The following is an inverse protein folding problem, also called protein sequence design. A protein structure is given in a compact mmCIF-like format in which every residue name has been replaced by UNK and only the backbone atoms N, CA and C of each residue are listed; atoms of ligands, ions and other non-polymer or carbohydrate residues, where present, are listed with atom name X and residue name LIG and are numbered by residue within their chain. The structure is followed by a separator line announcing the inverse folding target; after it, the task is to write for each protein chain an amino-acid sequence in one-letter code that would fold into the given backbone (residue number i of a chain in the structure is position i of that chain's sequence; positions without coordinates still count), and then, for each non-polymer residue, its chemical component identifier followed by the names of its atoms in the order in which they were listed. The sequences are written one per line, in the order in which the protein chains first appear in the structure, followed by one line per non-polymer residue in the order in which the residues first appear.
data_IF_406128763032
#
_entry.id   IF_406128763032
#
_cell.length_a   1.000
_cell.length_b   1.000
_cell.length_c   1.000
_cell.angle_alpha   90.00
_cell.angle_beta   90.00
_cell.angle_gamma   90.00
#
_symmetry.space_group_name_H-M   'P 1'
#
loop_
_entity.id
_entity.type
_entity.pdbx_description
1 polymer ?
#
# COMPACT_ATOMS: atom_id res chain seq x y z
N UNK A 1 -21.52 -19.10 14.67
CA UNK A 1 -20.54 -20.41 15.65
C UNK A 1 -20.09 -19.61 16.34
N UNK A 2 -20.27 -18.69 16.45
CA UNK A 2 -18.78 -17.95 18.26
C UNK A 2 -20.21 -17.30 19.43
N UNK A 3 -21.05 -18.03 19.06
CA UNK A 3 -22.06 -16.99 20.22
C UNK A 3 -22.85 -18.66 20.69
N UNK A 4 -23.15 -19.22 19.69
CA UNK A 4 -23.25 -20.87 20.91
C UNK A 4 -22.28 -21.13 22.17
N UNK A 5 -21.02 -21.18 21.71
CA UNK A 5 -20.03 -21.57 22.17
C UNK A 5 -19.67 -20.54 23.99
N UNK A 6 -20.31 -19.25 24.38
CA UNK A 6 -20.54 -18.81 25.09
C UNK A 6 -21.29 -18.94 25.95
N UNK A 7 -22.46 -19.25 25.54
CA UNK A 7 -23.66 -20.08 25.87
C UNK A 7 -23.62 -21.11 27.14
N UNK A 8 -22.61 -22.50 26.54
CA UNK A 8 -22.03 -23.56 26.78
C UNK A 8 -21.56 -23.31 28.23
N UNK A 9 -20.55 -22.10 27.58
CA UNK A 9 -19.64 -22.18 28.99
C UNK A 9 -20.53 -21.49 30.33
N UNK A 10 -21.65 -21.14 30.00
CA UNK A 10 -22.42 -19.91 30.91
C UNK A 10 -23.28 -21.25 32.21
N UNK A 11 -23.89 -22.09 30.93
CA UNK A 11 -24.92 -23.26 31.62
C UNK A 11 -23.53 -24.13 32.38
N UNK A 12 -22.72 -24.72 32.47
CA UNK A 12 -22.30 -25.32 33.14
C UNK A 12 -21.95 -25.01 34.56
N UNK A 13 -21.65 -24.16 34.54
CA UNK A 13 -21.20 -22.90 36.40
C UNK A 13 -22.95 -23.28 36.99
N UNK A 14 -23.93 -23.21 36.62
CA UNK A 14 -25.25 -22.89 36.57
C UNK A 14 -25.80 -24.33 37.39
N UNK A 15 -25.39 -25.67 36.67
CA UNK A 15 -25.73 -27.00 36.75
C UNK A 15 -25.67 -27.32 38.66
N UNK A 16 -27.19 -27.48 39.05
CA UNK A 16 -27.58 -27.79 40.91
C UNK A 16 -26.60 -29.13 41.03
N UNK A 17 -25.79 -29.66 40.53
CA UNK A 17 -25.00 -30.83 40.57
C UNK A 17 -23.76 -30.82 41.15
N UNK A 18 -23.22 -29.14 40.92
CA UNK A 18 -21.78 -29.17 41.57
C UNK A 18 -21.81 -28.55 42.88
N UNK A 19 -23.31 -28.08 43.69
CA UNK A 19 -22.99 -26.80 44.20
C UNK A 19 -23.44 -27.77 46.02
N UNK A 20 -24.06 -28.88 46.19
CA UNK A 20 -24.13 -29.79 46.96
C UNK A 20 -23.15 -30.34 47.77
N UNK A 21 -22.16 -29.85 47.91
CA UNK A 21 -21.02 -30.57 48.77
C UNK A 21 -19.79 -30.10 48.79
N UNK A 22 -20.04 -28.20 48.97
CA UNK A 22 -18.99 -27.69 49.67
C UNK A 22 -19.75 -26.51 50.58
N UNK A 23 -18.55 -26.17 51.84
CA UNK A 23 -19.20 -25.69 53.12
C UNK A 23 -19.16 -24.20 52.81
N UNK A 24 -19.96 -23.57 52.81
CA UNK A 24 -20.47 -22.35 53.05
C UNK A 24 -19.19 -21.39 52.71
N UNK A 25 -18.38 -21.50 53.88
CA UNK A 25 -17.37 -20.61 53.87
C UNK A 25 -16.41 -20.39 52.10
N UNK A 26 -16.43 -21.66 52.00
CA UNK A 26 -15.62 -21.47 50.49
C UNK A 26 -16.49 -20.83 49.66
N UNK A 27 -18.01 -20.69 49.44
CA UNK A 27 -18.68 -20.69 48.60
C UNK A 27 -18.10 -19.13 48.45
N UNK A 28 -18.40 -18.36 49.44
CA UNK A 28 -18.52 -16.90 49.38
C UNK A 28 -17.01 -16.73 48.95
N UNK A 29 -15.85 -17.17 49.26
CA UNK A 29 -14.39 -16.99 49.01
C UNK A 29 -13.95 -16.99 47.14
N UNK A 30 -15.18 -17.90 46.76
CA UNK A 30 -15.31 -18.17 45.29
C UNK A 30 -15.74 -17.03 45.08
N UNK A 31 -16.84 -16.61 45.15
CA UNK A 31 -17.74 -15.82 44.86
C UNK A 31 -16.98 -14.10 44.61
N UNK A 32 -16.26 -14.28 45.80
CA UNK A 32 -15.45 -12.60 45.24
C UNK A 32 -14.37 -13.13 44.86
N UNK A 33 -13.54 -13.75 44.32
CA UNK A 33 -12.32 -13.94 43.65
C UNK A 33 -13.10 -13.96 42.64
N UNK A 34 -14.27 -14.71 41.44
CA UNK A 34 -14.62 -14.80 40.27
C UNK A 34 -15.14 -13.20 40.15
N UNK A 35 -15.67 -12.30 40.73
CA UNK A 35 -15.69 -10.91 40.65
C UNK A 35 -14.76 -9.98 40.57
N UNK A 36 -13.26 -10.62 41.37
CA UNK A 36 -11.87 -9.67 41.32
C UNK A 36 -11.18 -9.76 39.85
N UNK A 37 -11.10 -11.35 39.40
CA UNK A 37 -11.15 -11.77 37.96
C UNK A 37 -11.94 -11.27 36.66
N UNK A 38 -13.19 -11.01 36.85
CA UNK A 38 -13.98 -10.49 35.68
C UNK A 38 -13.74 -8.96 35.57
N UNK A 39 -13.06 -8.57 36.74
CA UNK A 39 -13.15 -7.07 36.71
C UNK A 39 -11.56 -6.60 35.49
N UNK A 40 -10.93 -7.06 35.86
CA UNK A 40 -9.17 -7.12 35.63
C UNK A 40 -9.10 -7.28 34.20
N UNK A 41 -10.34 -8.33 33.72
CA UNK A 41 -10.49 -8.91 32.08
C UNK A 41 -10.61 -7.96 31.36
N UNK A 42 -11.64 -7.03 31.93
CA UNK A 42 -12.00 -5.67 31.06
C UNK A 42 -11.23 -4.57 30.61
N UNK A 43 -9.99 -4.33 31.16
CA UNK A 43 -8.83 -3.49 31.28
C UNK A 43 -7.89 -3.27 30.35
N UNK A 44 -8.10 -4.48 29.54
CA UNK A 44 -6.77 -4.91 28.44
C UNK A 44 -7.21 -4.65 26.81
N UNK A 45 -8.90 -4.91 27.06
CA UNK A 45 -9.46 -5.21 25.33
C UNK A 45 -9.55 -3.65 24.89
N UNK A 46 -8.78 -2.82 24.99
CA UNK A 46 -8.87 -0.91 24.22
C UNK A 46 -7.47 -1.31 23.55
N UNK A 47 -7.38 -2.39 21.97
CA UNK A 47 -6.60 -2.28 20.74
C UNK A 47 -7.47 -1.35 20.33
N UNK A 48 -6.58 -0.75 19.75
CA UNK A 48 -6.74 0.68 18.72
C UNK A 48 -7.61 0.14 17.36
N UNK A 49 -8.83 -0.53 17.23
CA UNK A 49 -9.28 -0.64 16.32
C UNK A 49 -9.69 1.04 15.46
N UNK A 50 -8.69 0.87 14.52
CA UNK A 50 -8.81 2.02 13.83
C UNK A 50 -10.17 2.08 13.10
N UNK A 51 -10.77 3.02 12.78
CA UNK A 51 -12.04 3.08 12.24
C UNK A 51 -11.92 3.08 10.33
N UNK A 52 -12.82 2.58 10.09
CA UNK A 52 -12.74 2.14 8.76
C UNK A 52 -12.92 3.67 8.17
N UNK A 53 -12.48 3.93 6.51
CA UNK A 53 -11.92 5.10 6.28
C UNK A 53 -12.85 5.50 5.88
N UNK A 54 -13.06 7.12 6.21
CA UNK A 54 -14.31 8.29 5.64
C UNK A 54 -13.56 9.10 4.20
N UNK A 55 -14.78 8.66 3.68
CA UNK A 55 -14.46 9.09 2.02
C UNK A 55 -14.29 11.11 1.73
N UNK A 56 -15.29 11.26 2.41
CA UNK A 56 -15.82 12.58 2.41
C UNK A 56 -14.43 13.56 3.76
N UNK A 57 -13.65 12.68 4.22
CA UNK A 57 -12.43 13.73 4.89
C UNK A 57 -11.13 12.99 3.91
N UNK A 58 -11.24 11.75 3.07
CA UNK A 58 -10.02 11.66 2.26
C UNK A 58 -10.18 12.74 1.08
N UNK A 59 -11.00 12.94 0.53
CA UNK A 59 -10.93 14.03 -0.29
C UNK A 59 -10.42 15.23 -0.30
N UNK A 60 -10.53 15.58 0.89
CA UNK A 60 -9.63 16.89 1.42
C UNK A 60 -8.08 16.28 1.58
N UNK A 61 -7.96 15.33 2.21
CA UNK A 61 -6.61 15.09 1.86
C UNK A 61 -5.90 14.72 0.63
N UNK A 62 -6.67 14.50 -0.36
CA UNK A 62 -6.42 14.13 -1.50
C UNK A 62 -5.79 15.28 -2.94
N UNK A 63 -6.29 16.34 -2.42
CA UNK A 63 -6.07 18.05 -2.83
C UNK A 63 -4.50 17.96 -3.33
N UNK A 64 -3.71 16.98 -2.51
CA UNK A 64 -2.04 17.46 -2.62
C UNK A 64 -1.89 16.43 -3.44
N UNK A 65 -2.71 15.62 -3.48
CA UNK A 65 -1.95 14.41 -4.48
C UNK A 65 -2.22 14.23 -5.88
N UNK A 66 -3.71 15.18 -6.48
CA UNK A 66 -4.35 15.35 -7.57
C UNK A 66 -3.25 16.50 -8.25
N UNK A 67 -2.24 16.58 -7.88
CA UNK A 67 -1.28 17.67 -8.17
C UNK A 67 -0.35 16.65 -9.34
N UNK A 68 -0.30 15.40 -8.91
CA UNK A 68 0.93 14.56 -9.62
C UNK A 68 -0.03 13.42 -9.97
N UNK A 69 -1.41 13.25 -9.59
CA UNK A 69 -2.18 11.50 -10.05
C UNK A 69 -3.34 12.54 -10.65
N UNK A 70 -3.51 13.49 -10.65
CA UNK A 70 -4.72 14.10 -11.41
C UNK A 70 -5.68 13.91 -10.71
N UNK A 71 -6.93 14.66 -10.92
CA UNK A 71 -8.51 14.90 -10.38
C UNK A 71 -8.96 13.48 -9.83
N UNK A 72 -9.03 12.48 -10.83
CA UNK A 72 -9.50 11.41 -10.63
C UNK A 72 -8.53 10.31 -10.12
N UNK A 73 -7.00 10.72 -10.02
CA UNK A 73 -6.13 9.96 -9.73
C UNK A 73 -5.81 8.98 -11.04
N UNK A 74 -6.01 9.34 -12.16
CA UNK A 74 -5.19 8.68 -13.40
C UNK A 74 -4.08 8.59 -13.49
N UNK A 75 -2.85 9.31 -12.70
CA UNK A 75 -1.50 9.29 -13.35
C UNK A 75 -1.09 9.75 -14.34
N UNK A 76 0.18 10.48 -14.42
CA UNK A 76 0.79 11.24 -15.39
C UNK A 76 2.25 10.65 -15.49
N UNK A 77 2.33 10.55 -16.26
CA UNK A 77 4.51 9.81 -17.04
C UNK A 77 5.23 10.59 -16.75
N UNK A 78 5.33 12.34 -16.84
CA UNK A 78 5.98 13.41 -16.56
C UNK A 78 6.30 13.36 -15.40
N UNK A 79 5.46 13.42 -14.45
CA UNK A 79 5.61 13.21 -12.85
C UNK A 79 6.06 11.95 -12.69
N UNK A 80 6.02 10.97 -13.16
CA UNK A 80 6.19 8.97 -12.66
C UNK A 80 5.22 8.73 -11.56
N UNK A 81 4.13 9.58 -11.94
CA UNK A 81 3.00 9.10 -10.61
C UNK A 81 2.01 8.34 -11.30
N UNK A 82 1.85 7.31 -10.75
CA UNK A 82 0.78 6.10 -11.34
C UNK A 82 -0.59 6.55 -10.79
N UNK A 83 -1.22 5.35 -11.88
CA UNK A 83 -2.83 5.32 -11.28
C UNK A 83 -3.31 5.34 -10.55
N UNK A 84 -4.05 6.02 -9.36
CA UNK A 84 -4.15 5.48 -7.68
C UNK A 84 -5.49 5.04 -7.49
N UNK A 85 -6.56 5.93 -8.69
CA UNK A 85 -7.88 6.16 -8.49
C UNK A 85 -8.16 5.30 -8.97
N UNK A 86 -9.37 4.27 -8.05
CA UNK A 86 -10.29 3.04 -8.68
C UNK A 86 -9.30 1.66 -7.57
N UNK A 87 -7.89 2.00 -6.98
CA UNK A 87 -7.34 1.13 -6.88
C UNK A 87 -7.80 0.92 -5.70
N UNK A 88 -7.57 -0.92 -5.03
CA UNK A 88 -8.11 -1.18 -3.59
C UNK A 88 -7.61 -0.62 -2.48
N UNK A 89 -8.35 -0.14 -1.39
CA UNK A 89 -8.33 0.93 -0.59
C UNK A 89 -7.04 0.39 0.37
N UNK A 90 -6.77 -1.47 1.01
CA UNK A 90 -6.32 -1.89 1.49
C UNK A 90 -4.45 -2.04 0.87
N UNK A 91 -4.47 -1.87 -0.56
CA UNK A 91 -2.84 -1.59 -1.33
C UNK A 91 -2.91 -0.58 -1.30
N UNK A 92 -3.85 0.58 -1.19
CA UNK A 92 -3.21 2.31 -1.10
C UNK A 92 -2.36 2.36 0.10
N UNK A 93 -3.56 2.21 1.44
CA UNK A 93 -2.88 2.25 2.67
C UNK A 93 -1.77 1.06 2.75
N UNK A 94 -1.48 0.05 2.56
CA UNK A 94 0.16 -0.56 2.41
C UNK A 94 1.09 -0.24 2.02
N UNK A 95 0.77 -0.15 0.78
CA UNK A 95 1.72 1.49 0.03
C UNK A 95 1.87 2.94 0.92
N UNK A 96 1.28 3.30 1.09
CA UNK A 96 1.47 4.73 2.12
C UNK A 96 1.96 4.24 3.57
N UNK A 97 1.69 3.44 3.77
CA UNK A 97 2.47 2.45 4.84
C UNK A 97 3.56 2.68 4.82
N UNK A 98 4.11 2.26 3.70
CA UNK A 98 5.11 1.14 3.25
C UNK A 98 6.22 2.82 2.93
N UNK A 99 5.38 3.88 1.91
CA UNK A 99 6.25 5.03 1.55
C UNK A 99 7.01 5.53 3.25
N UNK A 100 5.88 5.43 3.52
CA UNK A 100 5.99 6.70 5.24
C UNK A 100 7.29 5.83 6.17
N UNK A 101 7.26 4.50 6.27
CA UNK A 101 8.60 3.80 6.78
C UNK A 101 9.62 3.48 5.90
N UNK A 102 9.71 3.85 4.59
CA UNK A 102 11.22 3.77 3.72
C UNK A 102 10.96 2.56 3.14
N UNK A 103 9.67 1.79 2.99
CA UNK A 103 9.98 0.32 2.53
C UNK A 103 9.98 0.19 1.25
N UNK A 104 9.53 2.06 0.36
CA UNK A 104 9.27 1.67 -1.04
C UNK A 104 9.87 2.95 -1.53
N UNK A 105 10.82 3.59 -0.44
CA UNK A 105 11.55 4.69 -1.01
C UNK A 105 12.86 3.85 -0.62
N UNK A 106 13.59 3.30 -1.44
CA UNK A 106 14.78 2.87 -1.50
C UNK A 106 15.59 3.70 -2.02
N UNK A 107 16.25 4.98 -1.38
CA UNK A 107 17.18 5.36 -1.50
C UNK A 107 17.95 4.23 -1.03
N UNK A 108 19.43 3.88 -0.85
CA UNK A 108 20.06 3.36 0.12
C UNK A 108 20.81 4.57 1.12
N UNK A 109 19.72 5.41 1.74
CA UNK A 109 20.12 6.72 1.82
C UNK A 109 18.88 6.55 2.92
N UNK A 110 19.17 6.93 4.69
CA UNK A 110 17.93 7.19 5.42
C UNK A 110 17.94 8.39 5.26
N UNK A 111 16.39 9.38 4.53
CA UNK A 111 16.32 10.65 4.71
C UNK A 111 16.73 11.41 5.50
N UNK A 112 17.57 12.03 4.45
CA UNK A 112 17.81 13.28 5.58
C UNK A 112 18.24 14.58 3.79
N UNK A 113 18.12 14.34 2.66
CA UNK A 113 18.69 14.99 1.65
C UNK A 113 17.68 14.88 0.55
N UNK A 114 16.81 15.43 0.95
CA UNK A 114 15.39 15.79 -0.44
C UNK A 114 15.88 16.99 -1.14
N UNK A 115 17.18 18.03 -0.84
CA UNK A 115 17.42 18.67 -2.05
C UNK A 115 18.79 18.10 -2.83
N UNK A 116 19.65 17.41 -2.33
CA UNK A 116 20.54 16.34 -3.07
C UNK A 116 19.48 15.72 -4.06
N UNK A 117 18.43 15.16 -3.88
CA UNK A 117 17.64 14.14 -4.46
C UNK A 117 16.84 14.97 -5.60
N UNK A 118 16.72 16.11 -5.24
CA UNK A 118 16.02 17.04 -6.75
C UNK A 118 17.25 17.26 -7.31
N UNK A 119 18.45 17.65 -6.83
CA UNK A 119 19.70 18.03 -7.75
C UNK A 119 20.20 16.51 -8.46
N UNK A 120 20.17 15.48 -8.30
CA UNK A 120 20.12 14.16 -9.37
C UNK A 120 18.79 13.68 -9.55
N UNK A 121 17.83 14.13 -9.84
CA UNK A 121 16.78 13.92 -10.65
C UNK A 121 16.83 15.37 -11.75
N UNK A 122 17.07 16.48 -11.44
CA UNK A 122 17.92 17.54 -12.02
C UNK A 122 18.86 17.09 -13.44
N UNK A 123 20.00 16.56 -12.72
CA UNK A 123 20.93 15.68 -14.12
C UNK A 123 20.58 14.85 -14.64
N UNK A 124 19.05 13.97 -14.84
CA UNK A 124 18.49 13.00 -14.87
C UNK A 124 17.36 13.39 -16.32
N UNK A 125 16.54 14.49 -16.03
CA UNK A 125 15.72 14.56 -17.03
C UNK A 125 15.39 15.89 -17.58
N UNK A 126 15.51 16.74 -18.93
CA UNK A 126 15.39 17.88 -19.57
C UNK A 126 14.26 18.26 -19.23
N UNK A 127 13.02 18.03 -18.47
CA UNK A 127 12.19 18.75 -18.53
C UNK A 127 11.85 19.59 -16.87
N UNK A 128 13.08 19.11 -16.25
CA UNK A 128 12.12 20.04 -14.77
C UNK A 128 12.71 21.32 -14.43
N UNK A 129 12.90 22.15 -15.14
CA UNK A 129 13.01 23.62 -15.03
C UNK A 129 11.60 24.05 -15.30
N UNK A 130 10.92 23.44 -15.47
CA UNK A 130 9.66 24.07 -15.20
C UNK A 130 8.64 23.56 -14.17
N UNK A 131 9.05 22.46 -13.65
CA UNK A 131 8.42 21.68 -12.52
C UNK A 131 8.98 22.73 -11.32
N UNK A 132 10.19 23.15 -11.05
CA UNK A 132 10.90 23.84 -9.97
C UNK A 132 10.47 25.65 -9.59
N UNK A 133 9.50 25.73 -11.08
CA UNK A 133 9.44 27.19 -10.95
C UNK A 133 7.76 27.25 -10.77
N UNK A 134 7.28 25.62 -10.67
CA UNK A 134 6.00 25.38 -9.62
C UNK A 134 5.79 25.18 -8.62
N UNK A 135 7.16 24.80 -8.54
CA UNK A 135 7.15 23.98 -6.73
C UNK A 135 7.52 25.05 -5.78
N UNK A 136 8.55 25.98 -6.33
CA UNK A 136 9.14 27.04 -5.50
C UNK A 136 8.12 28.28 -5.16
N UNK A 137 6.90 28.14 -5.48
CA UNK A 137 5.71 28.68 -5.28
C UNK A 137 5.33 28.71 -4.04
N UNK A 138 5.01 27.27 -3.86
CA UNK A 138 4.25 26.70 -2.94
C UNK A 138 5.15 26.52 -1.30
N UNK A 139 6.19 26.95 -1.15
CA UNK A 139 6.94 26.45 0.01
C UNK A 139 7.71 27.71 0.40
N UNK A 140 7.28 28.51 1.16
CA UNK A 140 8.01 29.58 1.83
C UNK A 140 8.83 29.18 2.99
N UNK A 141 10.26 29.23 2.62
CA UNK A 141 11.63 28.88 3.98
C UNK A 141 12.65 28.08 2.92
N UNK A 142 12.66 27.84 2.08
CA UNK A 142 13.78 26.75 1.71
C UNK A 142 13.61 25.27 2.03
N UNK A 143 13.89 24.33 1.44
CA UNK A 143 14.19 22.71 1.58
C UNK A 143 15.00 22.23 2.45
N UNK A 144 14.85 21.82 3.99
CA UNK A 144 15.91 21.70 4.64
C UNK A 144 17.00 21.36 4.23
N UNK A 145 18.07 21.39 4.29
CA UNK A 145 19.14 20.79 3.75
C UNK A 145 20.49 19.63 5.06
N UNK A 146 20.50 18.36 3.95
CA UNK A 146 20.74 17.11 5.12
C UNK A 146 21.64 16.76 4.07
N UNK A 147 22.94 15.96 4.76
CA UNK A 147 23.89 15.76 4.06
C UNK A 147 24.14 14.45 2.93
N UNK A 148 25.27 14.05 2.52
CA UNK A 148 25.53 13.76 1.05
C UNK A 148 24.86 12.15 1.28
N UNK A 149 24.83 11.78 0.13
CA UNK A 149 24.40 10.15 0.04
C UNK A 149 25.55 9.61 -1.58
N UNK A 150 26.31 8.70 -1.41
CA UNK A 150 27.14 7.88 -2.28
C UNK A 150 26.94 6.77 -3.08
N UNK A 151 25.06 6.84 -3.13
CA UNK A 151 25.18 5.49 -4.48
C UNK A 151 24.21 6.70 -5.08
N UNK A 152 23.67 5.87 -6.52
CA UNK A 152 23.31 6.40 -7.72
C UNK A 152 21.95 6.03 -7.30
N UNK A 153 21.09 6.89 -6.57
CA UNK A 153 19.40 6.77 -6.58
C UNK A 153 18.64 6.18 -7.53
N UNK A 154 18.83 4.68 -7.88
CA UNK A 154 17.82 3.78 -9.04
C UNK A 154 16.01 4.14 -8.81
N UNK A 155 15.52 4.97 -7.79
CA UNK A 155 14.43 5.50 -7.87
C UNK A 155 14.36 6.88 -7.17
N UNK A 156 13.77 7.36 -7.75
CA UNK A 156 13.77 9.02 -7.77
C UNK A 156 12.67 9.18 -7.42
N UNK A 157 11.46 8.29 -7.27
CA UNK A 157 10.20 8.77 -7.17
C UNK A 157 9.81 7.96 -5.45
N UNK A 158 10.08 6.93 -5.65
CA UNK A 158 10.07 6.38 -4.01
C UNK A 158 10.71 7.66 -3.10
N UNK A 159 11.38 7.97 -2.94
CA UNK A 159 11.86 8.91 -1.83
C UNK A 159 10.71 10.36 -1.78
N UNK A 160 10.49 10.85 -3.47
CA UNK A 160 9.08 11.56 -3.24
C UNK A 160 7.74 11.22 -2.82
N UNK A 161 7.55 10.28 -3.20
CA UNK A 161 6.47 9.70 -2.62
C UNK A 161 6.37 8.87 -0.95
N UNK A 162 7.62 9.21 -0.28
CA UNK A 162 7.93 9.34 0.94
C UNK A 162 7.61 10.78 1.74
N UNK A 163 7.94 11.81 0.98
CA UNK A 163 7.89 13.00 1.73
C UNK A 163 6.33 13.11 1.18
N UNK A 164 5.48 13.22 0.36
CA UNK A 164 4.58 13.53 0.06
C UNK A 164 3.38 12.47 1.61
N UNK A 165 3.66 10.86 1.72
CA UNK A 165 2.88 10.29 2.70
C UNK A 165 3.26 10.37 3.73
N UNK A 166 4.49 11.46 4.36
CA UNK A 166 4.35 11.83 5.32
C UNK A 166 4.24 13.46 6.11
N UNK A 167 3.31 13.89 4.91
CA UNK A 167 2.40 14.84 4.87
C UNK A 167 0.98 14.66 5.27
N UNK A 168 0.40 13.40 5.55
CA UNK A 168 -0.57 12.89 6.02
C UNK A 168 -0.43 12.77 7.39
N UNK A 169 -1.53 13.15 8.29
CA UNK A 169 -1.10 13.54 9.97
C UNK A 169 -0.91 12.38 10.44
N UNK A 170 -1.87 11.18 10.04
CA UNK A 170 -2.06 10.06 10.89
C UNK A 170 -2.62 8.46 10.14
N UNK A 171 -2.64 7.50 10.60
CA UNK A 171 -3.00 6.77 9.78
C UNK A 171 -4.46 6.50 9.49
N UNK A 172 -5.24 7.23 10.29
CA UNK A 172 -6.69 7.84 9.89
C UNK A 172 -6.99 8.39 8.59
N UNK A 173 -5.91 9.23 8.68
CA UNK A 173 -5.75 10.25 7.59
C UNK A 173 -5.37 9.30 6.00
N UNK A 174 -4.65 8.58 6.11
CA UNK A 174 -4.53 6.98 5.16
C UNK A 174 -5.25 6.44 5.04
N UNK A 175 -6.43 6.13 5.88
CA UNK A 175 -7.83 5.35 5.52
C UNK A 175 -8.29 6.09 4.83
N UNK A 176 -8.54 7.08 5.28
CA UNK A 176 -9.95 8.01 4.61
C UNK A 176 -9.37 8.42 3.70
N UNK A 177 -8.00 8.93 2.78
CA UNK A 177 -7.44 8.90 1.69
C UNK A 177 -8.07 7.94 0.69
N UNK A 178 -7.35 6.17 1.22
CA UNK A 178 -7.92 5.29 0.53
C UNK A 178 -9.15 5.02 0.26
N UNK A 179 -10.20 5.05 1.21
CA UNK A 179 -11.50 5.20 0.46
C UNK A 179 -12.05 6.04 -0.06
N UNK A 180 -11.37 7.32 -0.47
CA UNK A 180 -11.82 8.29 -1.21
C UNK A 180 -11.41 7.69 -2.50
N UNK A 181 -10.05 7.16 -2.76
CA UNK A 181 -9.45 6.77 -4.07
C UNK A 181 -10.33 5.41 -4.53
N UNK A 182 -10.91 5.03 -3.68
CA UNK A 182 -11.70 4.29 -3.98
C UNK A 182 -12.88 4.25 -4.85
N UNK A 183 -13.51 5.34 -4.56
CA UNK A 183 -14.32 6.01 -5.07
C UNK A 183 -14.14 6.45 -6.49
N UNK A 184 -12.86 6.95 -6.98
CA UNK A 184 -12.55 7.38 -8.10
C UNK A 184 -12.62 6.37 -9.17
N UNK A 185 -13.33 7.21 -10.51
CA UNK A 185 -12.83 6.11 -12.14
C UNK A 185 -12.50 6.80 -12.77
N UNK A 186 -11.03 6.69 -12.79
CA UNK A 186 -10.05 7.57 -13.81
C UNK A 186 -10.43 6.43 -14.93
N UNK A 187 -10.66 7.23 -16.35
CA UNK A 187 -10.39 6.67 -17.23
C UNK A 187 -9.18 5.27 -17.82
N UNK A 188 -9.23 4.57 -18.76
CA UNK A 188 -8.11 3.47 -19.03
C UNK A 188 -6.93 4.51 -19.44
N UNK A 189 -5.63 4.08 -19.49
CA UNK A 189 -4.76 5.16 -20.12
C UNK A 189 -4.56 4.50 -21.02
N UNK A 190 -3.74 5.73 -21.68
CA UNK A 190 -3.52 4.92 -22.81
C UNK A 190 -2.36 3.76 -23.05
N UNK A 191 -1.98 2.94 -24.20
CA UNK A 191 -1.21 2.21 -24.50
C UNK A 191 0.40 3.15 -25.17
N UNK A 192 1.31 2.74 -24.35
CA UNK A 192 2.31 3.56 -24.70
C UNK A 192 3.67 3.25 -25.54
N UNK A 193 3.52 1.84 -25.08
CA UNK A 193 4.49 0.31 -25.58
C UNK A 193 3.66 -0.54 -26.55
N UNK A 194 4.36 -1.13 -27.80
CA UNK A 194 4.70 -2.17 -28.66
C UNK A 194 4.99 -3.99 -27.74
N UNK A 195 4.25 -4.69 -27.90
CA UNK A 195 4.79 -6.03 -27.62
C UNK A 195 3.96 -7.01 -28.14
N UNK A 196 4.39 -8.24 -27.88
CA UNK A 196 3.53 -9.49 -28.44
C UNK A 196 2.70 -10.07 -27.39
N UNK A 197 1.65 -9.48 -27.34
CA UNK A 197 0.29 -10.35 -27.04
C UNK A 197 0.25 -11.74 -26.58
N UNK A 198 0.53 -12.59 -27.76
CA UNK A 198 0.45 -14.01 -27.66
C UNK A 198 1.85 -14.52 -26.67
N UNK A 199 3.02 -13.83 -26.74
CA UNK A 199 4.27 -14.31 -26.33
C UNK A 199 3.78 -13.97 -24.32
N UNK A 200 3.21 -12.92 -24.30
CA UNK A 200 2.57 -11.87 -23.42
C UNK A 200 2.09 -13.06 -22.42
N UNK A 201 0.86 -13.82 -23.18
CA UNK A 201 -0.66 -14.54 -22.58
C UNK A 201 0.27 -15.36 -21.75
N UNK A 202 1.51 -16.06 -22.34
CA UNK A 202 2.34 -17.16 -21.98
C UNK A 202 3.38 -16.66 -20.63
N UNK A 203 4.04 -15.38 -21.00
CA UNK A 203 4.85 -15.23 -19.66
C UNK A 203 3.52 -14.64 -18.28
N UNK A 204 2.43 -14.17 -18.92
CA UNK A 204 1.65 -13.85 -17.86
C UNK A 204 0.93 -14.94 -17.05
N UNK A 205 1.28 -16.58 -17.29
CA UNK A 205 0.42 -17.51 -16.47
C UNK A 205 0.54 -17.53 -15.40
N UNK A 206 2.04 -17.33 -14.91
CA UNK A 206 2.49 -17.35 -13.76
C UNK A 206 1.74 -16.36 -12.77
N UNK A 207 1.55 -15.75 -13.30
CA UNK A 207 1.07 -14.34 -12.76
C UNK A 207 -0.53 -14.60 -12.57
N UNK A 208 -1.40 -14.93 -12.79
CA UNK A 208 -3.25 -15.39 -12.69
C UNK A 208 -3.00 -15.85 -11.37
N UNK A 209 -2.60 -16.85 -11.03
CA UNK A 209 -2.48 -17.49 -9.63
C UNK A 209 -2.65 -16.72 -8.44
N UNK A 210 -1.92 -15.20 -8.75
CA UNK A 210 -2.00 -14.12 -7.49
C UNK A 210 -3.30 -12.82 -7.68
N UNK A 211 -2.73 -12.73 -9.47
CA UNK A 211 -2.99 -11.33 -9.64
C UNK A 211 -4.44 -11.32 -10.37
N UNK A 212 -5.38 -12.75 -10.85
CA UNK A 212 -6.12 -12.74 -11.21
C UNK A 212 -6.25 -13.35 -12.69
N UNK A 213 -6.81 -13.43 -13.52
CA UNK A 213 -7.23 -13.82 -14.98
C UNK A 213 -6.82 -12.76 -15.72
N UNK A 214 -7.69 -11.03 -15.26
CA UNK A 214 -8.03 -10.12 -15.62
C UNK A 214 -7.46 -9.30 -14.88
N UNK A 215 -6.14 -9.48 -14.07
CA UNK A 215 -5.54 -8.24 -13.43
C UNK A 215 -6.23 -7.88 -12.10
N UNK A 216 -7.60 -8.28 -11.86
CA UNK A 216 -7.85 -7.97 -10.72
C UNK A 216 -7.87 -7.69 -9.81
N UNK A 217 -6.46 -8.46 -9.04
CA UNK A 217 -5.80 -8.93 -7.78
C UNK A 217 -6.53 -10.15 -7.27
N UNK A 218 -5.97 -10.10 -5.58
CA UNK A 218 -6.95 -11.20 -5.06
C UNK A 218 -6.33 -10.29 -3.56
N UNK A 219 -7.20 -9.50 -2.73
CA UNK A 219 -7.02 -9.13 -1.14
C UNK A 219 -6.82 -10.54 -0.50
N UNK A 220 -6.49 -11.64 -0.40
CA UNK A 220 -6.35 -12.50 0.38
C UNK A 220 -4.83 -13.04 -0.28
N UNK A 221 -4.07 -12.82 -0.63
CA UNK A 221 -2.89 -12.99 -1.22
C UNK A 221 -1.98 -11.81 -1.51
N UNK A 222 -2.54 -10.65 -0.72
CA UNK A 222 -1.75 -9.38 -1.08
C UNK A 222 -1.61 -8.84 -2.36
N UNK A 223 -1.90 -9.61 -3.49
CA UNK A 223 -1.61 -9.35 -4.77
C UNK A 223 -2.93 -7.87 -5.13
N UNK A 224 -2.06 -6.91 -5.62
CA UNK A 224 -3.22 -6.11 -6.02
C UNK A 224 -3.64 -6.09 -7.23
N UNK A 225 -4.61 -5.28 -7.86
CA UNK A 225 -4.81 -5.14 -9.37
C UNK A 225 -3.55 -4.50 -10.00
N UNK A 226 -3.88 -5.20 -11.54
CA UNK A 226 -2.56 -4.75 -12.05
C UNK A 226 -3.21 -4.43 -13.46
N UNK A 227 -4.69 -4.87 -13.49
CA UNK A 227 -4.98 -4.32 -14.86
C UNK A 227 -5.39 -2.31 -14.82
N UNK A 228 -5.43 -2.08 -16.13
CA UNK A 228 -5.77 -0.74 -15.79
C UNK A 228 -4.92 0.05 -15.71
N UNK A 229 -3.44 -0.14 -15.39
CA UNK A 229 -2.12 0.19 -14.82
C UNK A 229 -1.59 1.05 -16.23
N UNK A 230 -0.95 2.46 -15.48
CA UNK A 230 -0.05 2.56 -16.75
C UNK A 230 0.87 1.90 -17.05
N UNK A 231 1.32 1.05 -18.14
CA UNK A 231 2.49 0.40 -19.04
C UNK A 231 3.53 0.79 -18.85
N UNK A 232 4.12 1.87 -18.65
CA UNK A 232 5.77 2.52 -18.22
C UNK A 232 5.68 2.22 -16.77
N UNK A 233 4.46 2.65 -16.14
CA UNK A 233 4.78 2.44 -14.43
C UNK A 233 4.45 0.84 -13.98
N UNK A 234 4.09 0.15 -14.76
CA UNK A 234 4.33 -1.73 -14.78
C UNK A 234 5.36 -2.13 -14.96
N UNK A 235 6.03 -1.40 -16.21
CA UNK A 235 7.68 -1.44 -16.70
C UNK A 235 8.33 -1.16 -15.85
N UNK A 236 8.35 -0.27 -15.08
CA UNK A 236 9.31 0.25 -14.26
C UNK A 236 9.16 -0.87 -12.98
N UNK A 237 8.11 -0.95 -12.64
CA UNK A 237 7.85 -1.46 -11.18
C UNK A 237 8.36 -3.36 -11.18
N UNK A 238 8.65 -3.50 -12.42
CA UNK A 238 9.07 -4.87 -12.67
C UNK A 238 10.96 -5.07 -12.77
N UNK A 239 10.87 -3.82 -13.45
CA UNK A 239 12.38 -3.52 -13.29
C UNK A 239 13.35 -3.09 -12.01
N UNK A 240 12.07 -2.22 -11.30
CA UNK A 240 12.34 -2.57 -9.75
C UNK A 240 12.46 -3.55 -9.02
N UNK A 241 11.37 -4.89 -9.21
CA UNK A 241 12.02 -5.68 -8.89
C UNK A 241 13.07 -6.36 -8.84
N UNK A 242 13.73 -6.64 -10.10
CA UNK A 242 14.23 -7.47 -10.67
C UNK A 242 15.67 -6.87 -10.46
N UNK A 243 16.04 -5.08 -10.14
CA UNK A 243 16.95 -4.89 -9.98
C UNK A 243 17.44 -4.75 -8.07
N UNK A 244 16.04 -5.01 -7.61
CA UNK A 244 16.27 -5.13 -5.99
C UNK A 244 16.08 -4.01 -5.92
N UNK A 245 15.36 -2.94 -6.51
CA UNK A 245 15.01 -1.59 -5.80
C UNK A 245 13.86 -1.64 -5.15
N UNK A 246 13.04 -2.51 -5.60
CA UNK A 246 11.11 -2.65 -4.71
C UNK A 246 11.69 -4.24 -4.17
N UNK A 247 11.37 -4.41 -2.92
CA UNK A 247 11.08 -6.23 -2.99
C UNK A 247 12.65 -6.97 -2.13
N UNK A 248 13.43 -5.68 -2.04
CA UNK A 248 14.75 -6.11 -0.84
C UNK A 248 14.63 -6.26 0.33
N UNK A 249 13.88 -5.41 0.97
CA UNK A 249 13.56 -5.38 2.11
C UNK A 249 13.02 -6.35 2.93
N UNK A 250 13.48 -7.21 4.12
CA UNK A 250 12.35 -8.51 4.41
C UNK A 250 11.52 -7.82 5.72
N UNK A 251 11.07 -6.50 5.78
CA UNK A 251 10.05 -6.14 6.27
C UNK A 251 8.86 -5.96 5.53
N UNK A 252 8.96 -5.76 3.99
CA UNK A 252 7.86 -5.86 3.29
C UNK A 252 7.88 -6.92 2.59
N UNK A 253 7.14 -8.46 2.98
CA UNK A 253 7.14 -9.50 2.72
C UNK A 253 6.45 -9.73 1.75
N UNK A 254 5.89 -8.94 0.78
CA UNK A 254 5.00 -8.92 -0.01
C UNK A 254 5.33 -8.54 -1.45
N UNK A 255 6.42 -7.22 -0.87
CA UNK A 255 7.49 -7.12 -2.63
C UNK A 255 8.66 -7.97 -2.61
N UNK A 256 8.84 -8.59 -1.46
CA UNK A 256 9.88 -9.52 -1.41
C UNK A 256 9.66 -10.55 -2.07
N UNK A 257 8.27 -10.94 -1.90
CA UNK A 257 7.78 -11.88 -2.57
C UNK A 257 7.37 -11.78 -4.00
N UNK A 258 7.07 -10.68 -4.74
CA UNK A 258 6.40 -10.44 -6.19
C UNK A 258 8.41 -10.21 -6.64
N UNK A 259 9.37 -9.66 -6.33
CA UNK A 259 10.89 -9.83 -6.52
C UNK A 259 11.08 -11.00 -7.47
N UNK A 260 11.35 -12.54 -6.65
CA UNK A 260 11.54 -13.51 -7.58
C UNK A 260 10.44 -13.79 -8.57
N UNK A 261 9.43 -13.45 -8.51
CA UNK A 261 8.48 -13.58 -9.66
C UNK A 261 8.39 -12.57 -11.13
N UNK A 262 9.16 -11.07 -10.64
CA UNK A 262 9.93 -10.73 -11.38
C UNK A 262 10.88 -11.44 -12.16
N UNK A 263 11.65 -11.94 -11.44
CA UNK A 263 12.76 -12.75 -11.76
C UNK A 263 12.38 -13.99 -13.15
N UNK A 264 11.01 -14.09 -13.23
CA UNK A 264 10.64 -15.25 -14.37
C UNK A 264 10.84 -14.46 -16.01
N UNK A 265 10.42 -13.36 -15.67
CA UNK A 265 10.49 -12.29 -16.92
C UNK A 265 11.78 -11.74 -17.09
N UNK A 266 13.07 -12.13 -17.51
CA UNK A 266 14.73 -11.36 -16.86
C UNK A 266 15.16 -11.27 -18.19
N UNK A 267 14.02 -10.78 -19.48
CA UNK A 267 14.11 -10.00 -20.64
C UNK A 267 13.43 -8.45 -21.04
N UNK A 268 13.85 -7.75 -20.84
CA UNK A 268 12.92 -6.13 -21.88
C UNK A 268 12.14 -6.70 -21.94
N UNK A 269 11.89 -7.61 -23.06
CA UNK A 269 11.30 -7.91 -24.12
C UNK A 269 9.98 -9.04 -23.52
N UNK A 270 10.07 -9.62 -22.64
CA UNK A 270 8.98 -10.14 -22.08
C UNK A 270 8.62 -9.69 -21.00
N UNK A 271 9.18 -8.35 -20.67
CA UNK A 271 8.13 -7.57 -19.27
C UNK A 271 7.07 -6.73 -20.23
N UNK A 272 8.00 -6.55 -21.51
CA UNK A 272 6.87 -5.39 -22.66
C UNK A 272 5.66 -6.72 -23.38
N UNK A 273 6.02 -7.69 -23.45
CA UNK A 273 5.27 -8.43 -23.94
C UNK A 273 4.21 -8.84 -23.29
N UNK A 274 4.81 -8.77 -21.80
CA UNK A 274 3.62 -8.98 -20.57
C UNK A 274 2.57 -7.90 -19.95
N UNK A 275 3.15 -6.70 -19.99
CA UNK A 275 2.48 -5.66 -20.11
C UNK A 275 1.63 -5.87 -21.28
N UNK A 276 1.91 -5.27 -22.50
CA UNK A 276 0.94 -5.42 -23.64
C UNK A 276 -0.62 -6.29 -23.26
N UNK A 277 0.27 -7.71 -23.00
CA UNK A 277 -1.28 -8.12 -22.33
C UNK A 277 -2.24 -7.62 -21.51
N UNK A 278 -1.33 -7.39 -20.22
CA UNK A 278 -1.86 -6.71 -19.35
C UNK A 278 -2.84 -5.52 -19.56
N UNK A 279 -2.42 -4.77 -20.70
CA UNK A 279 -2.76 -3.76 -21.41
C UNK A 279 -4.32 -4.23 -22.04
N UNK A 280 -4.51 -4.97 -22.58
CA UNK A 280 -5.50 -5.76 -23.25
C UNK A 280 -6.60 -6.33 -22.47
N UNK A 281 -6.64 -6.25 -21.06
CA UNK A 281 -7.55 -6.06 -20.19
C UNK A 281 -8.45 -5.27 -20.15
N UNK A 282 -9.72 -5.78 -20.62
CA UNK A 282 -10.97 -4.98 -20.68
C UNK A 282 -11.37 -4.16 -19.00
N UNK A 283 -11.06 -3.11 -18.77
CA UNK A 283 -11.70 -2.32 -17.79
C UNK A 283 -12.85 -2.60 -17.41
N UNK A 284 -12.93 -3.87 -16.16
CA UNK A 284 -14.47 -3.76 -15.93
C UNK A 284 -15.05 -2.38 -15.36
N UNK A 285 -16.13 -2.46 -15.88
CA UNK A 285 -16.61 -0.76 -15.83
C UNK A 285 -17.86 -1.06 -14.48
#
# INVERSE_FOLDING_TARGET
MQVESVRVLYQFTESDTFRAGLPEKQRNSMKRFACLMISAAAMVAAGTAFAAGDAARGEAEFEVCAVCHGEQGEGFEKYGAPRIGGQEDWYIVTSLKNFRAGLRAVDNCDVADVAGTLERAKASSPDYAEIEAELATHFEGGLPSGGACSQAANDVYGPLMRAIALTLADDQAVEDLAAYLLTLSPPRPPDTIEGDIAAGTVGYATCIACHGAAGEGNKALNAPAVAAQHDWYTIRQMEHYISGVRGSDPRNIFDTQMRPMAMVLPTPEQIRNVTAYINSFTAGQ
#
